data_IF_298146299466
#
_entry.id   IF_298146299466
#
_cell.length_a   1.000
_cell.length_b   1.000
_cell.length_c   1.000
_cell.angle_alpha   90.00
_cell.angle_beta   90.00
_cell.angle_gamma   90.00
#
_symmetry.space_group_name_H-M   'P 1'
#
loop_
_entity.id
_entity.type
_entity.pdbx_description
1 polymer ?
#
# COMPACT_ATOMS: atom_id res chain seq x y z
N UNK A 1 29.86 -0.65 -7.03
CA UNK A 1 30.74 0.74 -8.21
C UNK A 1 29.06 1.12 -8.96
N UNK A 2 28.74 2.19 -8.67
CA UNK A 2 27.63 2.87 -9.81
C UNK A 2 26.46 2.33 -10.70
N UNK A 3 25.45 2.93 -9.40
CA UNK A 3 23.96 3.36 -10.59
C UNK A 3 24.12 4.57 -10.28
N UNK A 4 25.40 4.88 -11.26
CA UNK A 4 25.47 6.63 -11.62
C UNK A 4 25.67 6.34 -13.27
N UNK A 5 24.49 6.60 -14.19
CA UNK A 5 24.46 6.42 -15.60
C UNK A 5 24.45 7.38 -16.11
N UNK A 6 25.29 8.12 -16.55
CA UNK A 6 25.28 9.20 -18.08
C UNK A 6 24.48 8.02 -18.91
N UNK A 7 24.41 7.34 -19.35
CA UNK A 7 24.73 6.59 -20.65
C UNK A 7 23.83 5.30 -21.11
N UNK A 8 22.75 4.93 -20.25
CA UNK A 8 22.26 3.77 -20.31
C UNK A 8 21.18 4.60 -21.29
N UNK A 9 20.96 4.17 -22.53
CA UNK A 9 19.81 5.09 -23.50
C UNK A 9 18.39 4.84 -23.12
N UNK A 10 17.89 6.01 -22.39
CA UNK A 10 17.15 5.95 -22.17
C UNK A 10 15.64 5.62 -22.73
N UNK A 11 15.49 5.68 -23.67
CA UNK A 11 14.79 5.17 -24.26
C UNK A 11 14.08 3.50 -24.61
N UNK A 12 15.19 2.96 -24.41
CA UNK A 12 15.26 0.87 -24.82
C UNK A 12 14.19 0.63 -23.50
N UNK A 13 14.41 0.89 -22.25
CA UNK A 13 13.92 0.57 -20.73
C UNK A 13 12.83 1.61 -20.67
N UNK A 14 12.34 2.67 -21.31
CA UNK A 14 11.32 3.52 -21.25
C UNK A 14 10.33 3.26 -21.92
N UNK A 15 10.24 2.59 -23.36
CA UNK A 15 9.46 2.08 -24.31
C UNK A 15 8.79 0.33 -23.83
N UNK A 16 9.90 -0.49 -23.24
CA UNK A 16 9.07 -1.54 -22.58
C UNK A 16 8.44 -1.44 -20.92
N UNK A 17 8.60 -0.27 -20.81
CA UNK A 17 8.23 -0.08 -19.31
C UNK A 17 6.61 0.70 -19.52
N UNK A 18 6.53 1.28 -20.52
CA UNK A 18 5.65 2.25 -21.02
C UNK A 18 4.66 1.19 -21.65
N UNK A 19 4.59 -0.12 -22.17
CA UNK A 19 3.68 -0.89 -22.95
C UNK A 19 3.84 -1.92 -22.27
N UNK A 20 4.29 -2.44 -21.24
CA UNK A 20 3.62 -3.48 -20.20
C UNK A 20 2.84 -2.74 -19.55
N UNK A 21 2.99 -1.71 -18.70
CA UNK A 21 2.00 -1.01 -18.16
C UNK A 21 1.14 -0.68 -18.43
N UNK A 22 0.80 -0.08 -20.50
CA UNK A 22 0.01 -0.06 -21.11
C UNK A 22 -1.22 -1.33 -21.10
N UNK A 23 -0.47 -2.44 -21.27
CA UNK A 23 -1.20 -3.35 -22.03
C UNK A 23 -2.19 -3.75 -20.61
N UNK A 24 -2.15 -3.83 -19.50
CA UNK A 24 -2.66 -4.30 -18.00
C UNK A 24 -3.56 -2.73 -17.70
N UNK A 25 -3.51 -1.58 -18.03
CA UNK A 25 -3.91 -0.39 -17.52
C UNK A 25 -5.42 -0.70 -18.72
N UNK A 26 -4.81 -0.76 -19.89
CA UNK A 26 -6.07 -0.83 -21.24
C UNK A 26 -7.05 -1.89 -21.00
N UNK A 27 -6.37 -3.24 -20.37
CA UNK A 27 -7.42 -3.82 -19.90
C UNK A 27 -8.48 -3.91 -18.90
N UNK A 28 -7.65 -3.29 -17.56
CA UNK A 28 -8.50 -3.06 -16.70
C UNK A 28 -9.79 -1.39 -17.32
N UNK A 29 -8.85 -0.56 -18.04
CA UNK A 29 -9.70 0.52 -18.43
C UNK A 29 -10.84 -0.21 -19.25
N UNK A 30 -11.09 -1.55 -20.02
CA UNK A 30 -11.64 -1.59 -20.58
C UNK A 30 -13.31 -2.11 -19.92
N UNK A 31 -12.72 -2.58 -18.53
CA UNK A 31 -13.76 -2.80 -17.31
C UNK A 31 -14.26 -1.68 -16.91
N UNK A 32 -13.46 -0.77 -16.67
CA UNK A 32 -13.66 0.41 -15.58
C UNK A 32 -14.88 1.13 -17.03
N UNK A 33 -14.79 1.24 -18.36
CA UNK A 33 -15.63 1.48 -19.51
C UNK A 33 -17.09 0.97 -19.50
N UNK A 34 -16.95 -0.48 -19.13
CA UNK A 34 -17.98 -0.87 -19.42
C UNK A 34 -19.22 -0.46 -17.79
N UNK A 35 -17.98 -0.81 -17.37
CA UNK A 35 -19.21 -0.28 -15.46
C UNK A 35 -19.58 1.33 -15.36
N UNK A 36 -19.03 2.06 -16.02
CA UNK A 36 -19.18 3.42 -16.04
C UNK A 36 -20.74 3.97 -16.79
N UNK A 37 -20.21 2.85 -17.98
CA UNK A 37 -21.43 3.37 -19.49
C UNK A 37 -22.82 2.48 -18.44
N UNK A 38 -22.60 1.71 -17.80
CA UNK A 38 -23.89 0.82 -17.23
C UNK A 38 -24.18 1.74 -15.69
N UNK A 39 -23.39 2.17 -15.31
CA UNK A 39 -23.75 3.39 -13.63
C UNK A 39 -24.26 4.41 -14.11
N UNK A 40 -23.77 5.21 -15.14
CA UNK A 40 -24.28 6.50 -15.53
C UNK A 40 -24.98 6.96 -17.17
N UNK A 41 -25.63 5.49 -17.33
CA UNK A 41 -26.22 5.75 -18.20
C UNK A 41 -26.29 6.72 -19.35
N UNK A 42 -24.87 6.60 -19.70
CA UNK A 42 -24.54 7.74 -20.83
C UNK A 42 -24.34 7.28 -22.08
N UNK A 43 -25.01 7.71 -23.27
CA UNK A 43 -25.20 6.82 -24.64
C UNK A 43 -23.53 7.64 -24.94
N UNK A 44 -22.58 6.55 -25.07
CA UNK A 44 -21.22 6.64 -25.50
C UNK A 44 -20.06 7.30 -24.51
N UNK A 45 -19.91 6.58 -23.46
CA UNK A 45 -18.37 6.35 -22.72
C UNK A 45 -17.80 6.41 -23.60
N UNK A 46 -17.03 7.58 -24.08
CA UNK A 46 -15.73 7.20 -25.04
C UNK A 46 -14.61 6.94 -24.29
N UNK A 47 -13.86 6.41 -25.08
CA UNK A 47 -12.54 5.53 -24.72
C UNK A 47 -11.67 7.36 -24.09
N UNK A 48 -11.79 7.99 -24.36
CA UNK A 48 -10.96 9.12 -23.65
C UNK A 48 -11.65 9.89 -22.78
N UNK A 49 -12.95 9.29 -21.96
CA UNK A 49 -13.75 9.75 -20.87
C UNK A 49 -13.84 9.11 -19.93
N UNK A 50 -13.22 7.72 -19.65
CA UNK A 50 -13.36 6.98 -18.40
C UNK A 50 -12.01 7.61 -17.43
N UNK A 51 -12.88 7.75 -15.97
CA UNK A 51 -11.54 8.14 -15.43
C UNK A 51 -10.38 7.01 -14.65
N UNK A 52 -9.37 7.51 -14.38
CA UNK A 52 -8.51 6.97 -13.75
C UNK A 52 -8.27 6.95 -12.39
N UNK A 53 -9.22 5.48 -11.76
CA UNK A 53 -9.21 5.56 -10.52
C UNK A 53 -7.92 4.62 -10.04
N UNK A 54 -7.50 5.55 -8.62
CA UNK A 54 -6.74 4.29 -7.61
C UNK A 54 -6.95 4.62 -6.25
N UNK A 55 -6.93 3.57 -5.86
CA UNK A 55 -7.32 3.47 -4.00
C UNK A 55 -5.97 2.87 -3.55
N UNK A 56 -5.54 3.93 -2.93
CA UNK A 56 -3.87 4.09 -2.22
C UNK A 56 -3.85 4.10 -0.26
N UNK A 57 -3.85 2.82 0.03
CA UNK A 57 -3.77 2.39 1.48
C UNK A 57 -2.78 2.84 1.90
N UNK A 58 -3.27 3.25 3.48
CA UNK A 58 -2.31 4.17 4.12
C UNK A 58 -1.36 2.75 5.32
N UNK A 59 -0.08 3.20 5.62
CA UNK A 59 0.48 2.18 6.80
C UNK A 59 -0.12 2.33 7.74
N UNK A 60 0.49 1.17 8.92
CA UNK A 60 -0.44 1.34 9.88
C UNK A 60 -0.39 0.08 10.47
N UNK A 61 0.82 -1.26 9.75
CA UNK A 61 0.53 -2.49 10.11
C UNK A 61 -0.68 -3.25 9.86
N UNK A 62 -1.14 -4.22 10.99
CA UNK A 62 -2.71 -5.24 10.70
C UNK A 62 -3.58 -4.07 11.03
N UNK A 63 -3.61 -2.97 11.77
CA UNK A 63 -4.59 -2.34 11.10
C UNK A 63 -4.96 -1.94 10.05
N UNK A 64 -4.06 -1.09 9.51
CA UNK A 64 -3.79 -0.82 7.55
C UNK A 64 -4.54 -2.47 7.13
N UNK A 65 -3.65 -3.58 7.52
CA UNK A 65 -4.12 -4.62 6.94
C UNK A 65 -5.55 -4.99 6.62
N UNK A 66 -6.10 -5.19 7.60
CA UNK A 66 -7.38 -5.62 7.56
C UNK A 66 -8.32 -3.97 7.34
N UNK A 67 -7.71 -3.10 7.31
CA UNK A 67 -8.53 -1.69 6.97
C UNK A 67 -8.56 -1.66 5.55
N UNK A 68 -7.80 -2.27 5.14
CA UNK A 68 -7.84 -1.86 3.71
C UNK A 68 -8.82 -3.24 3.02
N UNK A 69 -8.49 -4.27 3.39
CA UNK A 69 -8.92 -5.92 3.34
C UNK A 69 -10.81 -5.30 3.48
N UNK A 70 -11.24 -5.04 4.52
CA UNK A 70 -12.44 -4.27 4.83
C UNK A 70 -12.93 -3.38 3.68
N UNK A 71 -11.92 -2.20 3.15
CA UNK A 71 -12.40 -1.10 2.95
C UNK A 71 -13.11 -2.20 1.29
N UNK A 72 -11.81 -2.61 0.68
CA UNK A 72 -11.97 -3.48 -0.92
C UNK A 72 -13.18 -4.29 -1.03
N UNK A 73 -13.69 -5.14 0.52
CA UNK A 73 -14.92 -5.64 0.43
C UNK A 73 -16.06 -4.88 0.43
N UNK A 74 -15.54 -3.47 1.28
CA UNK A 74 -17.24 -2.46 1.28
C UNK A 74 -17.44 -2.22 -0.27
N UNK A 75 -16.43 -1.88 -0.76
CA UNK A 75 -16.70 -1.46 -2.28
C UNK A 75 -17.08 -2.31 -3.45
N UNK A 76 -16.41 -3.76 -3.22
CA UNK A 76 -17.17 -5.08 -3.74
C UNK A 76 -18.85 -4.76 -3.59
N UNK A 77 -19.24 -4.72 -2.27
CA UNK A 77 -20.79 -4.50 -2.29
C UNK A 77 -21.17 -3.51 -2.91
N UNK A 78 -20.59 -2.36 -2.68
CA UNK A 78 -21.55 -1.06 -3.54
C UNK A 78 -20.77 -1.09 -4.57
N UNK A 79 -20.51 -2.45 -5.47
CA UNK A 79 -20.27 -2.13 -7.29
C UNK A 79 -18.61 -1.26 -7.60
N UNK A 80 -18.23 -0.77 -6.37
CA UNK A 80 -17.29 0.26 -6.84
C UNK A 80 -15.56 -0.49 -7.05
N UNK A 81 -15.64 -1.71 -6.41
CA UNK A 81 -14.23 -2.46 -6.91
C UNK A 81 -13.41 -2.31 -8.07
N UNK A 82 -14.76 -2.64 -8.69
CA UNK A 82 -14.40 -2.86 -10.56
C UNK A 82 -13.95 -1.74 -11.14
N UNK A 83 -14.24 -0.24 -10.73
CA UNK A 83 -14.12 0.96 -10.97
C UNK A 83 -12.29 1.07 -10.99
N UNK A 84 -11.45 0.67 -10.18
CA UNK A 84 -10.15 0.67 -9.80
C UNK A 84 -9.58 0.01 -10.65
N UNK A 85 -8.62 1.17 -11.71
CA UNK A 85 -7.58 0.97 -12.21
C UNK A 85 -6.15 0.22 -11.52
N UNK A 86 -5.85 0.84 -10.45
CA UNK A 86 -4.59 0.63 -9.97
C UNK A 86 -5.21 0.70 -7.89
N UNK A 87 -4.19 -0.31 -7.28
CA UNK A 87 -3.99 -0.56 -6.21
C UNK A 87 -3.07 -0.12 -5.68
N UNK A 88 -2.64 0.86 -4.98
CA UNK A 88 -1.49 1.37 -3.90
C UNK A 88 -1.24 1.16 -2.98
N UNK A 89 0.24 1.14 -1.68
CA UNK A 89 -0.02 0.85 -0.48
C UNK A 89 1.35 1.12 -0.27
N UNK A 90 1.33 1.28 0.94
CA UNK A 90 2.55 1.29 1.78
C UNK A 90 2.57 0.32 3.49
N UNK A 91 3.48 0.11 3.84
CA UNK A 91 3.41 -0.52 5.14
C UNK A 91 2.25 -1.68 5.21
N UNK A 92 1.76 -1.33 6.39
CA UNK A 92 0.62 -2.70 6.74
C UNK A 92 -0.45 -2.93 5.63
N UNK A 93 -1.00 -1.63 4.63
CA UNK A 93 -1.38 -2.06 3.33
C UNK A 93 -0.99 -3.05 2.60
N UNK A 94 0.51 -3.26 2.61
CA UNK A 94 1.39 -4.02 1.19
C UNK A 94 1.39 -5.11 1.83
N UNK A 95 0.75 -5.71 3.27
CA UNK A 95 0.98 -7.23 3.42
C UNK A 95 -0.50 -7.63 3.10
N UNK A 96 -1.69 -6.72 3.10
CA UNK A 96 -2.89 -7.18 3.05
C UNK A 96 -2.76 -7.16 1.52
N UNK A 97 -2.29 -6.73 0.77
CA UNK A 97 -2.11 -6.48 -1.27
C UNK A 97 -1.33 -7.81 -1.39
N UNK A 98 -0.30 -8.52 -0.86
CA UNK A 98 0.22 -9.62 -1.08
C UNK A 98 -0.35 -10.67 -0.32
N UNK A 99 -1.27 -10.69 0.50
CA UNK A 99 -1.98 -11.54 0.37
C UNK A 99 -3.48 -11.94 -0.24
N UNK A 100 -3.86 -11.00 -0.62
CA UNK A 100 -5.03 -10.51 -1.64
C UNK A 100 -4.56 -11.37 -2.94
N UNK A 101 -3.13 -10.67 -3.94
CA UNK A 101 -2.55 -10.98 -5.08
C UNK A 101 -2.53 -12.75 -4.92
N UNK A 102 -2.13 -13.77 -4.08
CA UNK A 102 -2.12 -15.09 -4.10
C UNK A 102 -3.30 -15.31 -4.80
N UNK A 103 -4.57 -14.88 -4.78
CA UNK A 103 -5.33 -15.01 -5.86
C UNK A 103 -5.99 -14.63 -6.68
N UNK A 104 -5.67 -14.92 -7.57
CA UNK A 104 -5.64 -14.70 -9.05
C UNK A 104 -6.99 -13.65 -9.71
N UNK A 105 -7.99 -14.14 -9.09
CA UNK A 105 -9.56 -13.68 -9.31
C UNK A 105 -9.93 -13.19 -7.44
N UNK A 106 -9.31 -12.73 -6.94
CA UNK A 106 -9.30 -12.27 -5.57
C UNK A 106 -10.59 -10.80 -5.76
N UNK A 107 -10.68 -10.11 -6.74
CA UNK A 107 -11.78 -8.87 -6.57
C UNK A 107 -13.25 -9.49 -7.09
N UNK A 108 -13.16 -10.77 -7.51
CA UNK A 108 -14.59 -11.27 -8.05
C UNK A 108 -14.94 -12.17 -6.83
N UNK A 109 -14.28 -12.44 -5.95
CA UNK A 109 -14.58 -12.94 -4.35
C UNK A 109 -13.69 -12.36 -3.33
N UNK A 110 -14.88 -11.44 -2.78
CA UNK A 110 -13.71 -11.28 -1.84
C UNK A 110 -14.02 -11.96 -0.09
N UNK A 111 -15.29 -12.65 -0.35
CA UNK A 111 -15.12 -13.48 0.64
C UNK A 111 -14.34 -14.14 1.10
N UNK A 112 -13.79 -14.82 0.54
CA UNK A 112 -12.13 -15.74 0.41
C UNK A 112 -11.04 -15.13 1.26
N UNK A 113 -11.13 -13.75 0.24
CA UNK A 113 -9.87 -12.66 1.19
C UNK A 113 -10.04 -12.45 2.39
N UNK A 114 -11.36 -12.14 2.91
CA UNK A 114 -11.78 -11.37 4.13
C UNK A 114 -11.60 -13.61 5.75
N UNK A 115 -11.92 -14.11 4.63
CA UNK A 115 -11.83 -15.46 5.50
C UNK A 115 -10.46 -16.30 6.16
N UNK A 116 -9.52 -15.41 4.80
CA UNK A 116 -7.91 -15.48 5.48
C UNK A 116 -7.50 -14.90 6.53
N UNK A 117 -8.06 -13.52 6.62
CA UNK A 117 -8.05 -13.25 8.01
C UNK A 117 -8.00 -13.76 9.84
N UNK A 118 -8.84 -14.36 9.55
CA UNK A 118 -10.05 -15.42 10.56
C UNK A 118 -9.43 -16.59 10.06
N UNK A 119 -8.41 -17.27 9.61
CA UNK A 119 -8.14 -18.47 9.24
C UNK A 119 -6.94 -19.36 10.02
N UNK A 120 -6.99 -20.28 9.89
CA UNK A 120 -5.72 -21.00 10.85
C UNK A 120 -4.17 -20.07 10.41
N UNK A 121 -3.38 -20.25 11.84
CA UNK A 121 -1.86 -19.35 11.27
C UNK A 121 -1.24 -20.72 10.31
N UNK A 122 -0.07 -19.89 10.51
CA UNK A 122 1.10 -20.27 9.46
C UNK A 122 1.66 -21.56 10.68
N UNK A 123 2.16 -22.86 10.48
CA UNK A 123 2.83 -23.86 11.05
C UNK A 123 4.04 -23.21 11.64
N UNK A 124 4.32 -23.34 12.73
CA UNK A 124 6.13 -22.67 13.24
C UNK A 124 7.03 -23.11 12.33
N UNK A 125 6.66 -24.47 12.13
CA UNK A 125 7.74 -25.60 11.22
C UNK A 125 8.03 -25.22 9.76
N UNK A 126 6.93 -24.33 9.47
CA UNK A 126 7.41 -23.56 8.04
C UNK A 126 8.02 -21.91 8.26
N UNK A 127 7.67 -21.16 8.91
CA UNK A 127 7.73 -20.28 9.37
C UNK A 127 9.01 -20.12 9.81
N UNK A 128 10.24 -21.03 10.16
CA UNK A 128 11.36 -21.38 10.58
C UNK A 128 11.95 -21.73 9.80
N UNK A 129 11.44 -23.11 9.20
CA UNK A 129 11.99 -23.27 7.78
C UNK A 129 12.74 -22.49 6.63
N UNK A 130 11.62 -21.28 6.45
CA UNK A 130 11.74 -20.55 5.31
C UNK A 130 13.30 -19.35 6.21
N UNK A 131 12.71 -19.28 7.57
CA UNK A 131 14.11 -18.63 7.74
C UNK A 131 15.29 -18.95 7.82
N UNK A 132 15.30 -19.97 8.00
CA UNK A 132 16.31 -21.17 7.92
C UNK A 132 17.12 -21.29 6.23
N UNK A 133 16.29 -21.34 5.62
CA UNK A 133 17.10 -21.14 4.12
C UNK A 133 17.43 -20.26 3.24
N UNK A 134 16.71 -18.57 4.16
CA UNK A 134 17.14 -17.21 4.14
C UNK A 134 18.35 -16.98 4.87
N UNK A 135 18.75 -17.64 5.72
CA UNK A 135 19.88 -16.97 6.74
C UNK A 135 20.74 -17.63 6.26
N UNK A 136 21.26 -18.47 4.88
CA UNK A 136 22.04 -18.95 4.37
C UNK A 136 22.16 -18.19 3.13
N UNK A 137 21.28 -17.23 2.54
CA UNK A 137 21.83 -15.95 1.83
C UNK A 137 23.25 -15.21 2.55
N UNK A 138 23.75 -13.95 1.80
CA UNK A 138 24.66 -12.97 1.81
C UNK A 138 24.30 -11.92 2.60
N UNK A 139 22.85 -11.67 2.63
CA UNK A 139 22.21 -10.52 2.91
C UNK A 139 21.19 -10.53 4.08
N UNK A 140 21.45 -11.63 5.01
CA UNK A 140 19.84 -12.00 5.64
C UNK A 140 19.93 -10.89 6.86
N UNK A 141 18.75 -10.14 7.41
CA UNK A 141 18.29 -8.44 8.25
C UNK A 141 17.55 -9.28 8.84
N UNK A 142 17.07 -8.18 9.96
CA UNK A 142 16.13 -8.45 10.51
C UNK A 142 14.41 -8.13 9.83
N UNK A 143 15.01 -7.64 8.41
CA UNK A 143 13.49 -7.32 7.60
C UNK A 143 12.93 -9.33 7.30
N UNK A 144 14.32 -9.86 7.18
CA UNK A 144 13.48 -11.50 6.57
C UNK A 144 12.70 -11.78 7.96
N UNK A 145 13.30 -11.16 9.22
CA UNK A 145 12.81 -11.86 10.67
C UNK A 145 11.25 -11.15 10.61
N UNK A 146 11.15 -9.73 10.46
CA UNK A 146 10.02 -9.18 10.23
C UNK A 146 9.29 -9.73 9.17
N UNK A 147 9.54 -10.21 7.66
CA UNK A 147 8.82 -10.79 6.51
C UNK A 147 8.17 -11.91 7.31
N UNK A 148 8.92 -12.91 7.74
CA UNK A 148 8.41 -14.17 8.35
C UNK A 148 7.61 -13.67 9.21
N UNK A 149 7.81 -13.04 10.39
CA UNK A 149 6.17 -12.81 11.40
C UNK A 149 5.34 -12.30 10.69
N UNK A 150 5.56 -11.00 9.74
CA UNK A 150 4.53 -10.49 9.55
C UNK A 150 3.36 -11.36 8.56
N UNK A 151 4.09 -12.30 8.09
CA UNK A 151 3.46 -12.85 6.84
C UNK A 151 2.74 -14.14 7.58
N UNK A 152 3.73 -14.63 8.56
CA UNK A 152 3.11 -15.68 9.68
C UNK A 152 2.14 -15.99 10.26
N UNK A 153 2.47 -14.29 11.64
CA UNK A 153 1.63 -14.20 12.37
C UNK A 153 0.18 -13.15 11.96
N UNK A 154 0.12 -12.81 11.32
CA UNK A 154 -0.34 -11.24 10.92
C UNK A 154 -1.54 -11.69 9.97
N UNK A 155 -0.87 -12.26 8.43
CA UNK A 155 -1.47 -12.81 7.39
C UNK A 155 -1.90 -13.98 7.34
N UNK A 156 -1.07 -15.11 7.97
CA UNK A 156 -1.65 -16.21 8.37
C UNK A 156 -0.64 -16.89 7.09
N UNK A 157 0.02 -16.37 6.01
CA UNK A 157 0.36 -17.53 5.21
C UNK A 157 1.43 -16.91 4.34
N UNK A 158 2.45 -17.74 4.40
CA UNK A 158 3.81 -17.84 3.75
C UNK A 158 3.17 -17.69 2.09
N UNK A 159 3.46 -16.52 1.55
CA UNK A 159 3.57 -16.67 0.02
C UNK A 159 4.77 -16.39 -0.63
N UNK A 160 5.41 -17.84 -1.01
CA UNK A 160 6.45 -17.94 -1.90
C UNK A 160 6.48 -17.68 -3.07
N UNK A 161 5.35 -16.60 -3.54
CA UNK A 161 5.54 -16.63 -5.09
C UNK A 161 6.49 -15.61 -5.22
N UNK A 162 6.84 -14.77 -6.80
CA UNK A 162 7.53 -13.71 -6.95
C UNK A 162 6.40 -12.17 -7.01
N UNK A 163 6.60 -11.34 -7.06
CA UNK A 163 5.82 -9.93 -7.69
C UNK A 163 6.22 -10.09 -9.04
N UNK A 164 7.03 -10.63 -9.82
CA UNK A 164 6.94 -10.90 -11.42
C UNK A 164 5.92 -11.95 -11.78
N UNK A 165 5.58 -12.95 -11.16
CA UNK A 165 4.51 -13.92 -10.85
C UNK A 165 3.18 -13.40 -11.40
N UNK A 166 3.14 -12.25 -11.05
CA UNK A 166 2.02 -11.37 -11.02
C UNK A 166 1.61 -10.54 -12.63
N UNK A 167 2.52 -10.43 -13.14
CA UNK A 167 2.58 -10.03 -14.43
C UNK A 167 1.79 -10.66 -15.45
N UNK A 168 1.57 -11.91 -15.92
CA UNK A 168 0.84 -12.35 -16.44
C UNK A 168 -0.58 -13.00 -15.97
N UNK A 169 -0.94 -12.03 -15.07
CA UNK A 169 -2.52 -12.66 -14.80
C UNK A 169 -3.17 -12.19 -15.47
N UNK A 170 -4.46 -12.45 -15.52
CA UNK A 170 -5.83 -11.56 -16.23
C UNK A 170 -6.03 -10.55 -15.36
N UNK A 171 -6.35 -9.32 -16.14
CA UNK A 171 -6.73 -8.13 -15.64
C UNK A 171 -8.21 -7.85 -15.15
N UNK A 172 -8.58 -8.70 -14.39
CA UNK A 172 -9.81 -8.68 -13.45
C UNK A 172 -9.60 -7.67 -11.96
N UNK A 173 -8.08 -7.69 -11.79
CA UNK A 173 -7.95 -6.98 -10.34
C UNK A 173 -7.07 -5.66 -11.00
N UNK A 174 -7.59 -4.98 -9.96
CA UNK A 174 -6.64 -3.25 -9.92
C UNK A 174 -5.21 -3.70 -10.33
N UNK A 175 -4.37 -2.72 -10.53
CA UNK A 175 -2.91 -2.81 -11.03
C UNK A 175 -2.18 -2.97 -9.58
N UNK A 176 -1.17 -3.30 -8.95
CA UNK A 176 -0.87 -3.17 -7.74
C UNK A 176 0.50 -2.60 -7.59
N UNK A 177 0.62 -1.52 -6.98
CA UNK A 177 1.98 -0.53 -6.65
C UNK A 177 2.09 -0.56 -5.16
N UNK A 178 3.71 -1.10 -4.97
CA UNK A 178 4.29 -1.68 -3.85
C UNK A 178 5.25 -0.35 -3.33
N UNK A 179 5.19 0.45 -2.69
CA UNK A 179 6.09 2.04 -2.23
C UNK A 179 6.89 1.56 -1.29
N UNK A 180 8.70 1.82 -1.84
CA UNK A 180 9.42 2.13 -0.32
C UNK A 180 9.77 2.96 -0.42
N UNK A 181 10.72 3.93 0.41
CA UNK A 181 11.86 5.08 0.01
C UNK A 181 12.97 4.63 0.42
N UNK A 182 14.04 5.42 0.03
CA UNK A 182 15.38 5.28 -0.32
C UNK A 182 16.38 5.43 1.18
N UNK A 183 16.60 5.34 2.05
CA UNK A 183 17.56 5.85 2.95
C UNK A 183 19.03 5.60 3.25
N UNK A 184 19.92 6.07 1.78
CA UNK A 184 21.27 6.27 1.97
C UNK A 184 21.45 7.00 2.63
N UNK A 185 22.42 6.95 3.96
CA UNK A 185 23.35 7.99 4.91
C UNK A 185 24.60 8.25 3.96
N UNK A 186 24.32 7.99 2.60
CA UNK A 186 25.50 8.89 1.34
C UNK A 186 24.93 10.03 1.06
N UNK A 187 25.01 11.45 0.91
CA UNK A 187 24.86 12.57 0.28
C UNK A 187 24.77 12.12 -0.99
N UNK A 188 24.17 11.29 -1.41
CA UNK A 188 23.86 11.13 -3.32
C UNK A 188 22.28 11.58 -4.06
N UNK A 189 22.54 10.98 -5.06
CA UNK A 189 21.21 11.47 -6.06
C UNK A 189 19.92 11.05 -5.84
N UNK A 190 19.72 9.75 -4.84
CA UNK A 190 18.88 8.75 -4.48
C UNK A 190 18.79 9.42 -3.12
N UNK A 191 18.62 9.70 -2.23
CA UNK A 191 19.04 9.81 -1.16
C UNK A 191 17.37 10.34 -0.64
N UNK A 192 16.67 9.72 0.26
CA UNK A 192 14.85 10.29 -0.01
C UNK A 192 14.00 9.30 -1.12
N UNK A 193 14.70 9.68 -2.18
CA UNK A 193 13.84 8.97 -2.89
C UNK A 193 12.88 7.94 -3.47
N UNK A 194 11.69 7.82 -3.52
CA UNK A 194 10.49 6.92 -3.31
C UNK A 194 10.89 5.84 -4.29
N UNK A 195 10.74 4.72 -4.26
CA UNK A 195 10.64 3.39 -5.25
C UNK A 195 9.76 2.67 -5.17
N UNK A 196 9.29 2.58 -6.43
CA UNK A 196 7.74 1.90 -6.78
C UNK A 196 8.44 0.02 -6.99
N UNK A 197 7.51 -0.81 -6.95
CA UNK A 197 7.07 -2.10 -7.21
C UNK A 197 6.32 -2.44 -7.37
N UNK A 198 6.01 -2.86 -8.92
CA UNK A 198 4.91 -3.94 -9.29
C UNK A 198 5.60 -4.85 -10.19
N UNK A 199 4.24 -5.75 -11.02
CA UNK A 199 5.29 -6.74 -11.24
C UNK A 199 5.20 -7.06 -12.73
N UNK A 200 5.70 -6.01 -13.23
CA UNK A 200 6.48 -5.41 -14.46
C UNK A 200 7.66 -5.03 -13.90
N UNK A 201 7.97 -4.66 -13.46
CA UNK A 201 9.39 -3.51 -12.94
C UNK A 201 8.81 -3.17 -11.50
N UNK A 202 10.49 -2.72 -11.18
CA UNK A 202 10.83 -1.46 -9.74
C UNK A 202 11.72 -0.80 -10.06
N UNK A 203 11.64 0.24 -9.52
CA UNK A 203 12.44 1.40 -9.34
C UNK A 203 12.34 2.54 -9.16
N UNK A 204 13.19 3.83 -9.66
CA UNK A 204 12.87 5.55 -8.92
C UNK A 204 12.10 6.42 -10.00
N UNK A 205 10.52 6.61 -9.37
CA UNK A 205 9.29 7.05 -10.44
C UNK A 205 10.16 8.35 -10.93
N UNK A 206 10.79 9.41 -9.57
CA UNK A 206 11.43 10.83 -10.07
C UNK A 206 12.79 10.29 -11.19
N UNK A 207 13.11 9.30 -11.22
CA UNK A 207 14.50 9.92 -11.57
C UNK A 207 14.02 8.71 -13.30
N UNK A 208 12.93 8.19 -13.18
CA UNK A 208 12.69 7.26 -14.95
C UNK A 208 13.65 6.04 -15.01
N UNK A 209 14.19 5.54 -13.72
CA UNK A 209 15.14 4.32 -13.22
C UNK A 209 14.54 3.24 -13.27
N UNK A 210 13.99 2.18 -13.95
CA UNK A 210 13.59 0.97 -13.51
C UNK A 210 14.32 -0.21 -14.21
N UNK A 211 14.09 -1.41 -13.48
CA UNK A 211 14.71 -2.73 -14.09
C UNK A 211 13.29 -3.31 -14.08
N UNK A 212 13.10 -4.74 -14.89
CA UNK A 212 12.41 -5.84 -14.57
C UNK A 212 12.52 -6.37 -12.75
N UNK A 213 11.36 -6.67 -12.89
CA UNK A 213 11.02 -6.60 -11.11
C UNK A 213 11.57 -8.28 -11.08
N UNK A 214 11.69 -9.04 -11.88
CA UNK A 214 12.54 -9.85 -11.69
C UNK A 214 14.11 -10.29 -11.27
N UNK A 215 14.74 -8.90 -11.25
CA UNK A 215 16.17 -8.61 -11.72
C UNK A 215 16.20 -8.02 -10.42
N UNK A 216 15.10 -7.47 -9.59
CA UNK A 216 15.47 -6.57 -8.04
C UNK A 216 16.28 -7.65 -7.41
N UNK A 217 17.30 -6.87 -7.02
CA UNK A 217 18.17 -7.56 -5.96
C UNK A 217 19.65 -8.15 -6.83
N UNK A 218 19.70 -8.06 -8.29
CA UNK A 218 20.54 -8.68 -9.21
C UNK A 218 21.77 -7.40 -8.91
N UNK A 219 22.92 -7.36 -9.79
CA UNK A 219 23.90 -6.79 -9.74
C UNK A 219 24.20 -6.46 -11.30
N UNK A 220 24.29 -4.79 -11.31
CA UNK A 220 24.34 -3.87 -12.43
C UNK A 220 25.73 -3.24 -12.55
N UNK A 221 26.17 -2.96 -13.39
CA UNK A 221 27.15 -2.19 -13.84
C UNK A 221 26.95 -1.32 -14.89
N UNK A 222 27.02 0.30 -15.67
CA UNK A 222 27.02 1.30 -16.50
C UNK A 222 25.53 0.56 -17.03
N UNK A 223 24.67 0.30 -16.37
CA UNK A 223 22.80 -0.61 -17.24
C UNK A 223 22.97 -1.79 -17.36
N UNK A 224 24.00 -2.57 -17.34
CA UNK A 224 24.37 -3.64 -17.76
C UNK A 224 24.55 -4.73 -16.46
N UNK A 225 23.10 -6.00 -16.98
CA UNK A 225 23.30 -6.41 -15.96
C UNK A 225 24.44 -7.97 -15.69
N UNK A 226 25.25 -7.50 -14.55
CA UNK A 226 26.19 -8.48 -14.57
C UNK A 226 26.38 -9.49 -13.66
N UNK A 227 25.65 -9.66 -12.53
CA UNK A 227 25.05 -11.26 -12.07
C UNK A 227 23.37 -11.05 -11.74
N UNK A 228 22.79 -12.23 -12.33
CA UNK A 228 21.17 -12.15 -12.30
C UNK A 228 21.21 -12.88 -10.72
N UNK A 229 20.86 -12.85 -9.72
CA UNK A 229 20.27 -13.05 -8.45
C UNK A 229 18.88 -13.66 -8.24
N UNK A 230 18.63 -14.50 -8.10
CA UNK A 230 17.14 -15.04 -7.84
C UNK A 230 16.34 -13.61 -7.28
N UNK A 231 15.00 -14.07 -7.90
CA UNK A 231 14.07 -12.77 -7.12
C UNK A 231 13.40 -12.86 -5.71
N UNK A 232 13.35 -11.86 -5.06
CA UNK A 232 12.87 -12.33 -3.81
C UNK A 232 11.41 -13.06 -3.34
N UNK A 233 11.30 -13.20 -2.55
CA UNK A 233 9.75 -14.04 -2.61
C UNK A 233 8.92 -12.84 -2.07
N UNK A 234 7.42 -12.94 -1.90
CA UNK A 234 6.57 -11.82 -1.24
C UNK A 234 6.77 -11.77 0.01
N UNK A 235 7.31 -12.71 0.85
CA UNK A 235 7.26 -12.83 2.26
C UNK A 235 8.60 -11.90 2.23
N UNK A 236 9.62 -11.89 1.82
CA UNK A 236 11.07 -10.76 1.71
C UNK A 236 10.23 -9.36 1.45
N UNK A 237 9.63 -9.37 0.21
CA UNK A 237 8.83 -7.97 -0.48
C UNK A 237 8.06 -7.48 0.39
N UNK A 238 7.37 -8.08 1.75
CA UNK A 238 6.15 -7.75 2.69
C UNK A 238 7.50 -7.06 3.91
N UNK A 239 8.27 -7.55 3.97
CA UNK A 239 9.37 -7.46 5.39
C UNK A 239 10.22 -6.08 4.70
N UNK A 240 10.17 -5.72 3.68
CA UNK A 240 10.58 -4.25 3.11
C UNK A 240 10.31 -3.65 3.07
N UNK A 241 8.68 -4.04 2.42
CA UNK A 241 7.92 -2.47 2.28
C UNK A 241 7.01 -2.30 3.74
N UNK A 242 7.37 -3.11 5.01
CA UNK A 242 6.73 -3.34 5.83
C UNK A 242 7.25 -2.75 7.27
N UNK A 243 8.89 -2.98 7.18
CA UNK A 243 10.44 -2.92 7.93
C UNK A 243 10.58 -1.70 8.37
N UNK A 244 10.80 -1.28 9.57
CA UNK A 244 11.53 0.04 10.29
C UNK A 244 13.30 -0.46 10.42
N UNK A 245 13.50 -1.35 9.88
CA UNK A 245 14.75 -1.88 9.98
C UNK A 245 15.58 -1.48 8.45
N UNK A 246 16.45 -1.26 8.50
CA UNK A 246 17.00 -1.12 7.20
C UNK A 246 17.56 -2.59 6.44
N UNK A 247 16.70 -2.22 4.96
CA UNK A 247 17.49 -3.82 3.76
C UNK A 247 18.70 -3.20 3.08
N UNK A 248 19.71 -3.54 3.63
CA UNK A 248 20.45 -3.62 2.64
C UNK A 248 20.78 -4.48 1.11
N UNK A 249 19.58 -3.59 0.24
CA UNK A 249 19.62 -4.25 -1.42
C UNK A 249 21.11 -3.74 -2.23
N UNK A 250 21.62 -5.34 -1.33
CA UNK A 250 23.28 -5.14 -1.59
C UNK A 250 23.93 -3.52 -1.38
N UNK A 251 25.12 -3.51 -1.84
CA UNK A 251 26.01 -2.24 -1.82
C UNK A 251 26.02 -1.53 -2.98
N UNK A 252 24.48 -0.67 -3.10
CA UNK A 252 23.85 -0.07 -4.05
C UNK A 252 22.91 1.31 -3.47
N UNK A 253 21.78 0.69 -2.72
CA UNK A 253 20.70 1.25 -2.04
C UNK A 253 19.82 0.63 -1.21
N UNK A 254 18.99 1.74 -0.07
CA UNK A 254 18.76 0.96 1.21
C UNK A 254 17.54 1.42 0.96
N UNK A 255 16.20 0.07 1.07
CA UNK A 255 15.02 0.21 1.21
C UNK A 255 14.13 0.66 2.19
N UNK A 256 13.82 1.09 3.02
CA UNK A 256 12.85 1.33 4.43
C UNK A 256 11.20 1.43 3.85
N UNK A 257 10.65 1.14 4.94
CA UNK A 257 9.12 1.45 4.57
C UNK A 257 8.98 3.16 4.52
N UNK A 258 7.92 2.84 3.34
CA UNK A 258 7.22 4.12 2.96
C UNK A 258 6.89 5.27 4.08
N UNK A 259 6.13 4.35 5.10
CA UNK A 259 5.13 4.73 6.11
C UNK A 259 6.19 5.35 6.86
N UNK A 260 7.09 5.35 7.42
CA UNK A 260 7.84 6.16 7.76
C UNK A 260 8.95 7.85 7.20
N UNK A 261 8.08 8.11 5.94
CA UNK A 261 8.61 9.39 5.57
C UNK A 261 7.07 9.84 4.78
N UNK A 262 6.21 8.95 4.30
CA UNK A 262 4.22 9.87 4.02
C UNK A 262 3.81 8.13 4.09
N UNK A 263 2.70 8.60 5.09
CA UNK A 263 2.10 6.97 5.45
C UNK A 263 0.80 6.93 4.01
N UNK A 264 1.04 7.26 3.02
CA UNK A 264 0.02 7.29 1.96
C UNK A 264 1.56 7.48 0.52
N UNK A 265 0.81 6.50 -0.17
CA UNK A 265 1.94 6.24 -1.68
C UNK A 265 1.69 7.08 -3.14
N UNK A 266 0.87 8.50 -2.39
CA UNK A 266 0.69 9.35 -3.20
C UNK A 266 2.39 9.94 -4.20
N UNK A 267 2.99 9.59 -3.93
CA UNK A 267 4.47 10.07 -4.80
C UNK A 267 4.86 9.04 -6.05
N UNK A 268 3.77 7.50 -5.36
CA UNK A 268 3.96 7.05 -6.84
C UNK A 268 2.81 7.19 -8.43
N UNK A 269 1.84 8.05 -7.47
CA UNK A 269 0.78 7.62 -8.39
C UNK A 269 0.37 9.19 -8.90
N UNK A 270 1.01 10.85 -8.17
CA UNK A 270 1.03 12.21 -8.58
C UNK A 270 1.50 12.29 -9.73
N UNK A 271 1.07 12.85 -10.59
CA UNK A 271 1.91 13.38 -12.01
C UNK A 271 1.37 12.40 -13.88
N UNK A 272 1.88 12.78 -14.09
CA UNK A 272 1.65 12.35 -15.98
C UNK A 272 1.72 10.91 -16.30
N UNK A 273 2.48 10.25 -15.45
CA UNK A 273 2.83 8.89 -15.31
C UNK A 273 1.58 8.38 -15.73
N UNK A 274 0.81 8.12 -14.59
CA UNK A 274 -0.87 7.65 -14.38
C UNK A 274 -1.87 8.05 -14.73
N UNK A 275 -2.00 9.78 -14.86
CA UNK A 275 -2.96 10.30 -15.32
C UNK A 275 -4.02 10.03 -14.05
N UNK A 276 -4.02 10.08 -13.12
CA UNK A 276 -4.51 10.04 -11.86
C UNK A 276 -5.96 10.81 -12.16
N UNK A 277 -7.25 10.61 -12.63
CA UNK A 277 -8.51 11.28 -12.06
C UNK A 277 -8.87 11.90 -10.38
N UNK A 278 -8.63 10.49 -9.86
CA UNK A 278 -9.29 10.21 -8.66
C UNK A 278 -8.53 9.32 -7.87
N UNK A 279 -8.22 9.60 -6.50
CA UNK A 279 -7.75 8.94 -5.46
C UNK A 279 -8.52 8.97 -4.49
N UNK A 280 -8.95 7.61 -4.01
CA UNK A 280 -9.48 7.46 -2.82
C UNK A 280 -8.36 6.86 -1.94
N UNK A 281 -8.49 7.16 -0.91
CA UNK A 281 -7.44 7.36 0.01
C UNK A 281 -8.07 7.05 1.78
N UNK A 282 -7.88 5.57 1.32
CA UNK A 282 -8.06 5.13 2.94
C UNK A 282 -7.04 5.37 4.67
N UNK A 283 -7.21 6.09 5.18
CA UNK A 283 -5.99 6.71 5.86
C UNK A 283 -6.61 5.72 7.40
N UNK A 284 -5.69 4.55 7.86
CA UNK A 284 -5.23 3.73 8.66
C UNK A 284 -4.16 4.52 9.42
N UNK A 285 -3.52 5.49 9.56
CA UNK A 285 -3.02 6.11 11.08
C UNK A 285 -3.23 5.83 12.12
N UNK A 286 -2.90 5.50 13.18
CA UNK A 286 -2.82 5.46 14.28
C UNK A 286 -2.56 7.60 15.35
N UNK A 287 -1.58 8.17 14.22
CA UNK A 287 -0.74 9.52 14.57
C UNK A 287 -1.70 10.73 14.02
N UNK A 288 -0.63 11.32 13.20
CA UNK A 288 -0.76 12.51 12.75
C UNK A 288 -1.94 12.36 11.86
N UNK A 289 -3.24 12.37 11.29
CA UNK A 289 -3.70 12.55 10.03
C UNK A 289 -3.33 13.43 9.66
N UNK A 290 -3.38 13.26 8.25
CA UNK A 290 -2.49 14.41 6.93
C UNK A 290 -1.30 15.09 6.88
N UNK A 291 -0.09 13.93 7.15
CA UNK A 291 1.37 14.09 7.23
C UNK A 291 1.16 14.40 6.00
N UNK A 292 0.18 13.75 4.63
CA UNK A 292 0.99 13.51 3.37
C UNK A 292 0.75 14.93 2.95
N UNK A 293 -0.06 16.09 3.56
CA UNK A 293 -0.24 17.36 3.31
C UNK A 293 1.21 18.21 2.44
N UNK A 294 2.19 18.22 3.51
CA UNK A 294 3.51 18.96 3.88
C UNK A 294 4.13 18.35 2.56
N UNK A 295 4.30 17.09 2.79
CA UNK A 295 4.88 16.57 1.16
C UNK A 295 4.62 17.23 0.19
N UNK A 296 3.05 17.02 -0.31
CA UNK A 296 3.04 16.91 -1.44
C UNK A 296 2.88 18.78 -2.12
N UNK A 297 3.30 19.39 -1.34
CA UNK A 297 3.56 20.94 -1.41
C UNK A 297 5.17 20.89 -1.15
N UNK A 298 6.07 19.97 -0.83
CA UNK A 298 7.70 19.88 -0.91
C UNK A 298 8.26 19.52 -2.06
N UNK A 299 6.94 18.41 -2.77
CA UNK A 299 7.84 17.63 -4.11
C UNK A 299 7.29 18.14 -5.24
N UNK A 300 6.81 19.06 -5.28
CA UNK A 300 6.48 19.96 -6.76
C UNK A 300 5.31 19.26 -7.68
N UNK A 301 4.56 18.16 -7.17
CA UNK A 301 3.67 17.34 -8.30
C UNK A 301 1.92 18.72 -7.66
N UNK A 302 1.41 18.20 -9.22
CA UNK A 302 0.05 18.17 -8.98
C UNK A 302 -0.56 17.73 -7.53
N UNK A 303 -1.23 18.54 -7.20
CA UNK A 303 -1.86 18.28 -5.67
C UNK A 303 -2.93 18.92 -5.61
N UNK A 304 -4.01 18.90 -5.05
CA UNK A 304 -5.73 19.41 -4.86
C UNK A 304 -5.22 20.49 -3.56
N UNK A 305 -5.33 21.60 -3.67
CA UNK A 305 -5.48 22.21 -2.13
C UNK A 305 -6.36 21.81 -1.46
N UNK A 306 -5.69 21.75 -0.04
CA UNK A 306 -6.37 21.16 1.08
C UNK A 306 -6.49 22.64 2.33
N UNK A 307 -7.93 22.60 2.64
CA UNK A 307 -8.28 23.93 3.28
C UNK A 307 -8.12 23.41 4.99
N UNK A 308 -7.39 25.00 5.51
CA UNK A 308 -7.02 25.21 6.46
C UNK A 308 -7.98 24.58 7.73
N UNK A 309 -8.84 24.58 7.10
CA UNK A 309 -10.47 24.23 8.50
C UNK A 309 -10.36 22.77 8.40
N UNK A 310 -10.14 22.45 7.89
CA UNK A 310 -9.74 20.48 7.56
C UNK A 310 -8.82 20.14 8.74
N UNK A 311 -7.53 21.35 9.07
CA UNK A 311 -6.95 20.86 9.36
C UNK A 311 -6.93 21.42 11.52
N UNK A 312 -7.66 21.90 11.53
CA UNK A 312 -8.46 22.43 12.45
C UNK A 312 -9.28 21.13 12.91
N UNK A 313 -10.18 20.14 12.32
CA UNK A 313 -10.54 19.13 12.55
C UNK A 313 -9.96 17.54 13.10
N UNK A 314 -8.67 17.71 12.78
CA UNK A 314 -7.32 16.59 12.79
C UNK A 314 -7.82 16.13 14.06
N UNK A 315 -8.44 16.80 15.45
CA UNK A 315 -8.45 15.74 16.59
C UNK A 315 -10.09 14.90 16.44
N UNK A 316 -10.95 15.44 15.68
CA UNK A 316 -11.80 15.03 15.74
C UNK A 316 -12.60 15.05 14.28
N UNK A 317 -12.18 14.58 13.16
CA UNK A 317 -12.16 14.33 11.96
C UNK A 317 -13.64 13.34 11.66
N UNK A 318 -14.22 14.49 10.29
CA UNK A 318 -15.45 13.41 9.35
C UNK A 318 -15.10 12.51 9.04
N UNK A 319 -15.79 11.60 8.43
CA UNK A 319 -15.37 10.26 8.04
C UNK A 319 -15.63 10.02 6.69
N UNK A 320 -15.47 11.70 6.30
CA UNK A 320 -15.11 11.97 4.58
C UNK A 320 -14.50 13.20 4.35
N UNK A 321 -13.46 13.25 3.96
CA UNK A 321 -13.06 14.29 2.96
C UNK A 321 -12.97 14.57 1.51
N UNK A 322 -13.08 15.63 0.91
CA UNK A 322 -13.14 15.90 -0.84
C UNK A 322 -12.26 16.45 -0.95
N UNK A 323 -11.57 16.52 -1.68
CA UNK A 323 -10.29 17.67 -2.53
C UNK A 323 -10.11 17.63 -3.64
N UNK A 324 -10.99 18.63 -4.15
CA UNK A 324 -11.22 18.96 -5.55
C UNK A 324 -9.92 19.31 -6.43
N UNK A 325 -9.54 18.29 -7.13
CA UNK A 325 -8.40 19.06 -7.81
C UNK A 325 -8.97 19.77 -9.17
N UNK A 326 -7.91 20.72 -9.79
CA UNK A 326 -7.86 21.04 -10.98
C UNK A 326 -6.40 21.12 -12.22
N UNK A 327 -7.34 21.06 -13.41
CA UNK A 327 -5.93 20.85 -14.28
C UNK A 327 -5.64 19.49 -14.42
N UNK A 328 -4.46 19.21 -13.74
CA UNK A 328 -3.43 18.31 -13.58
C UNK A 328 -3.38 16.93 -12.12
N UNK A 329 -4.54 17.97 -11.60
CA UNK A 329 -4.43 17.46 -9.94
C UNK A 329 -5.59 16.23 -10.01
N UNK A 330 -5.11 15.41 -9.55
CA UNK A 330 -6.83 14.69 -8.64
C UNK A 330 -7.23 15.11 -7.69
N UNK A 331 -8.53 14.98 -7.88
CA UNK A 331 -9.50 14.86 -6.92
C UNK A 331 -8.85 13.37 -5.78
N UNK A 332 -9.23 13.88 -4.72
CA UNK A 332 -8.89 13.57 -3.50
C UNK A 332 -9.95 12.84 -2.66
N UNK A 333 -10.81 11.64 -2.53
CA UNK A 333 -11.32 10.96 -1.55
C UNK A 333 -10.56 10.68 -0.17
N UNK A 334 -10.31 11.44 0.97
CA UNK A 334 -10.18 10.92 2.02
C UNK A 334 -10.83 10.63 3.00
N UNK A 335 -10.01 9.26 3.37
CA UNK A 335 -11.39 8.01 4.32
C UNK A 335 -10.36 8.08 5.72
N UNK A 336 -10.38 8.85 6.78
CA UNK A 336 -9.97 8.39 7.89
C UNK A 336 -10.77 7.80 8.70
N UNK A 337 -10.26 6.78 9.08
CA UNK A 337 -10.34 5.70 9.68
C UNK A 337 -11.00 5.58 10.99
N UNK A 338 -10.31 6.47 12.12
CA UNK A 338 -10.82 7.11 13.12
C UNK A 338 -11.81 8.35 13.19
N UNK A 339 -12.98 8.42 12.89
CA UNK A 339 -13.60 9.18 12.38
C UNK A 339 -15.18 9.76 13.64
N UNK A 340 -15.42 10.29 13.28
CA UNK A 340 -16.85 11.23 14.06
C UNK A 340 -18.02 9.61 13.86
N UNK A 341 -17.81 9.22 12.96
CA UNK A 341 -19.10 8.23 12.82
C UNK A 341 -18.48 6.77 13.48
N UNK A 342 -17.20 6.58 13.16
CA UNK A 342 -16.70 5.13 13.37
C UNK A 342 -16.42 5.01 14.63
N UNK A 343 -16.00 6.66 15.20
CA UNK A 343 -15.81 6.73 17.20
C UNK A 343 -17.30 7.12 17.65
N UNK A 344 -18.20 6.62 17.13
CA UNK A 344 -19.55 7.30 17.62
C UNK A 344 -19.97 6.78 18.81
N UNK A 345 -20.00 7.11 20.16
CA UNK A 345 -20.41 6.38 21.48
C UNK A 345 -19.12 5.92 22.01
N UNK A 346 -18.15 6.31 21.62
CA UNK A 346 -16.52 6.01 22.32
C UNK A 346 -16.35 7.15 22.71
N UNK A 347 -17.37 8.70 22.85
CA UNK A 347 -16.44 9.62 24.02
C UNK A 347 -17.86 10.31 24.08
N UNK A 348 -18.34 10.91 25.12
CA UNK A 348 -19.05 12.15 26.23
C UNK A 348 -18.03 13.33 25.74
N UNK A 349 -19.24 14.14 25.13
CA UNK A 349 -19.05 15.80 24.58
C UNK A 349 -18.03 16.51 25.04
N UNK A 350 -17.94 16.40 26.72
CA UNK A 350 -17.12 16.86 27.79
C UNK A 350 -15.67 17.16 28.02
N UNK A 351 -14.92 16.13 27.75
CA UNK A 351 -13.30 15.84 27.79
C UNK A 351 -12.40 15.89 27.35
N UNK A 352 -12.82 16.46 25.93
CA UNK A 352 -11.84 16.73 24.73
C UNK A 352 -10.58 18.22 24.76
N UNK A 353 -11.13 19.11 25.24
CA UNK A 353 -10.49 20.32 25.52
C UNK A 353 -9.15 20.00 26.61
N UNK A 354 -9.11 19.16 27.46
CA UNK A 354 -7.93 19.18 28.10
C UNK A 354 -6.89 18.00 28.69
N UNK A 355 -7.26 17.11 27.27
CA UNK A 355 -6.66 15.44 27.64
C UNK A 355 -6.09 15.40 26.06
N UNK A 356 -5.57 16.18 25.21
CA UNK A 356 -5.27 15.78 24.03
C UNK A 356 -4.11 14.36 23.79
N UNK A 357 -3.65 14.02 24.73
CA UNK A 357 -2.48 13.29 24.94
C UNK A 357 -2.42 11.69 25.50
N UNK A 358 -3.80 12.31 26.43
CA UNK A 358 -4.02 10.67 27.43
C UNK A 358 -5.44 10.29 26.73
N UNK A 359 -5.87 10.87 26.09
CA UNK A 359 -7.23 10.35 25.41
C UNK A 359 -7.00 8.79 24.56
N UNK A 360 -5.86 8.82 23.99
CA UNK A 360 -4.74 8.52 22.95
C UNK A 360 -4.74 6.79 23.84
N UNK A 361 -4.16 6.79 24.72
CA UNK A 361 -3.74 6.25 25.53
C UNK A 361 -5.43 5.49 26.17
N UNK A 362 -6.30 6.16 26.73
CA UNK A 362 -7.74 5.08 27.18
C UNK A 362 -8.88 4.72 25.98
N UNK A 363 -8.29 5.45 24.68
CA UNK A 363 -8.93 4.35 23.49
C UNK A 363 -8.35 3.13 23.36
N UNK A 364 -7.00 3.21 23.50
CA UNK A 364 -6.15 2.04 23.57
C UNK A 364 -5.98 1.48 24.78
N UNK A 365 -6.73 1.37 26.18
CA UNK A 365 -6.70 0.82 27.47
C UNK A 365 -7.88 0.67 27.80
N UNK A 366 -8.86 1.51 27.46
CA UNK A 366 -10.67 1.09 27.71
C UNK A 366 -11.19 0.61 27.31
N UNK A 367 -11.28 0.42 25.54
CA UNK A 367 -12.17 -0.10 24.86
C UNK A 367 -11.71 -1.12 24.06
N UNK A 368 -12.19 -2.60 24.36
CA UNK A 368 -11.91 -3.57 23.54
C UNK A 368 -11.59 -3.60 22.18
N UNK A 369 -10.59 -3.37 21.73
CA UNK A 369 -9.77 -2.67 20.37
C UNK A 369 -8.34 -3.62 20.79
N UNK A 370 -8.43 -4.34 21.71
CA UNK A 370 -6.80 -5.07 22.24
C UNK A 370 -6.85 -5.71 20.70
N UNK A 371 -7.06 -5.79 19.86
CA UNK A 371 -7.55 -6.53 18.43
C UNK A 371 -6.41 -6.18 17.55
N UNK A 372 -6.21 -4.79 17.91
CA UNK A 372 -5.60 -4.02 16.41
C UNK A 372 -4.41 -2.61 16.93
N UNK A 373 -3.66 -3.63 17.95
CA UNK A 373 -2.08 -3.09 18.60
C UNK A 373 -1.16 -3.79 17.60
N UNK A 374 -0.25 -2.87 17.09
CA UNK A 374 1.10 -2.99 16.48
C UNK A 374 1.94 -3.72 16.92
N UNK A 375 1.54 -5.10 18.09
CA UNK A 375 2.02 -5.72 19.03
C UNK A 375 1.77 -6.86 19.46
N UNK A 376 0.34 -6.25 19.67
CA UNK A 376 -0.26 -7.94 19.79
C UNK A 376 -0.48 -9.39 18.90
N UNK A 377 0.18 -10.41 19.03
CA UNK A 377 0.15 -11.44 17.92
C UNK A 377 -0.82 -12.20 17.86
N UNK A 378 -2.48 -11.71 18.05
CA UNK A 378 -3.69 -12.30 17.54
C UNK A 378 -4.71 -11.98 17.44
N UNK A 379 -5.58 -12.27 16.49
CA UNK A 379 -6.94 -11.88 15.82
C UNK A 379 -7.79 -12.93 16.94
N UNK A 380 -9.09 -11.70 17.22
CA UNK A 380 -9.56 -12.82 17.79
C UNK A 380 -11.21 -12.13 17.59
N UNK A 381 -12.12 -12.76 16.37
CA UNK A 381 -13.38 -13.34 16.10
C UNK A 381 -14.49 -12.63 17.02
N UNK A 382 -15.08 -11.36 16.06
CA UNK A 382 -15.98 -10.61 17.52
C UNK A 382 -17.31 -11.52 17.78
N UNK A 383 -17.31 -12.96 16.73
CA UNK A 383 -18.16 -14.00 17.20
C UNK A 383 -18.00 -15.15 18.54
N UNK A 384 -16.91 -14.60 18.86
CA UNK A 384 -15.90 -15.51 20.09
C UNK A 384 -16.84 -14.78 21.29
N UNK A 385 -16.62 -13.76 21.52
CA UNK A 385 -17.27 -13.17 23.18
C UNK A 385 -18.46 -13.49 22.86
N UNK A 386 -18.67 -14.07 23.57
CA UNK A 386 -20.19 -14.14 24.16
C UNK A 386 -20.40 -13.51 25.34
N UNK A 387 -22.03 -12.68 25.19
CA UNK A 387 -22.61 -12.11 25.59
C UNK A 387 -22.43 -12.70 27.47
N UNK A 388 -21.38 -11.52 28.16
CA UNK A 388 -22.46 -11.77 29.84
C UNK A 388 -22.96 -10.59 29.72
N UNK A 389 -24.45 -10.81 29.71
CA UNK A 389 -25.31 -9.62 30.01
C UNK A 389 -25.51 -10.25 31.23
N UNK A 390 -25.14 -9.89 32.76
CA UNK A 390 -25.81 -9.52 34.05
C UNK A 390 -24.86 -8.84 34.50
N UNK A 391 -24.60 -7.53 35.26
CA UNK A 391 -25.11 -6.93 36.53
C UNK A 391 -25.64 -5.79 36.66
N UNK A 392 -26.53 -5.70 37.33
CA UNK A 392 -27.84 -4.40 37.43
C UNK A 392 -26.63 -3.27 38.00
#
# INVERSE_FOLDING_TARGET
MYLMLPNVTRETLRDQHAENQRDMTTKNFFKCTILFSFLFDSEGCFFDSVPHIALLGSGGGQRAAVGLVGSLYQMKKDGLLDTLLYLGGVSGSTWSMSSLYSDPQWSTNMNTAVSKLSGPGVELEQALGWLIERAKEEHFSLTDVWGALTSAAFMKQMDLRHLSDDAGQNATNPYPIYSAIENSFSDGPIEGKWFEMSPHESGFPEMGLFIETSLLGSKFQDGRLLEKKPEMDMVKLQGLCGSISFNIIHSCFQLIDAGLFINVSYPSFLGDKRDIDLIIAPEFSAGNMFEALDYAAEVNKPFPKIDDKVLEERDWPKDCYVFEGKDKEPTIVYLPLFNRKNCKGLFHKHTLKERGTRIFWRIFLLYRFTAYIVNDLSFVPASSMTFLSTLS
#
